data_IF_396975180589
#
_entry.id   IF_396975180589
#
_cell.length_a   1.000
_cell.length_b   1.000
_cell.length_c   1.000
_cell.angle_alpha   90.00
_cell.angle_beta   90.00
_cell.angle_gamma   90.00
#
_symmetry.space_group_name_H-M   'P 1'
#
loop_
_entity.id
_entity.type
_entity.pdbx_description
1 polymer ?
#
# COMPACT_ATOMS: atom_id res chain seq x y z
N UNK A 1 19.89 -0.01 5.96
CA UNK A 1 19.20 -0.25 5.24
C UNK A 1 19.74 -1.05 3.55
N UNK A 2 19.69 -2.33 3.72
CA UNK A 2 20.35 -2.91 2.45
C UNK A 2 19.28 -2.35 1.37
N UNK A 3 20.27 -2.03 0.10
CA UNK A 3 19.24 -1.91 -1.21
C UNK A 3 18.65 -2.92 -2.03
N UNK A 4 17.87 -3.26 -2.08
CA UNK A 4 17.74 -4.60 -3.28
C UNK A 4 18.02 -4.45 -3.96
N UNK A 5 18.38 -3.60 -4.88
CA UNK A 5 19.15 -3.16 -6.08
C UNK A 5 20.52 -3.66 -6.23
N UNK A 6 21.05 -4.22 -7.35
CA UNK A 6 22.43 -5.08 -7.66
C UNK A 6 23.29 -3.83 -8.48
N UNK A 7 24.19 -3.19 -8.03
CA UNK A 7 25.18 -2.17 -8.29
C UNK A 7 25.35 -2.59 -9.78
N UNK A 8 24.76 -1.32 -10.65
CA UNK A 8 25.16 -1.71 -12.34
C UNK A 8 23.67 -2.06 -12.84
N UNK A 9 22.97 -2.55 -12.19
CA UNK A 9 21.64 -2.64 -13.57
C UNK A 9 20.26 -2.95 -12.31
N UNK A 10 19.21 -2.14 -12.79
CA UNK A 10 18.06 -2.06 -12.07
C UNK A 10 17.26 -3.28 -12.10
N UNK A 11 18.54 -4.05 -11.90
CA UNK A 11 17.19 -6.22 -11.46
C UNK A 11 17.41 -5.97 -10.08
N UNK A 12 16.66 -6.76 -9.74
CA UNK A 12 16.17 -7.20 -8.50
C UNK A 12 17.07 -8.35 -7.62
N UNK A 13 17.82 -8.49 -6.24
CA UNK A 13 18.36 -9.63 -6.34
C UNK A 13 17.64 -10.72 -6.02
N UNK A 14 16.34 -10.36 -5.02
CA UNK A 14 15.10 -11.76 -4.82
C UNK A 14 14.58 -11.79 -5.95
N UNK A 15 13.80 -12.83 -5.62
CA UNK A 15 12.24 -13.43 -6.67
C UNK A 15 11.38 -12.88 -6.45
N UNK A 16 10.59 -11.99 -7.07
CA UNK A 16 9.11 -11.89 -6.80
C UNK A 16 8.15 -12.72 -7.14
N UNK A 17 7.27 -13.08 -5.78
CA UNK A 17 6.22 -13.76 -6.13
C UNK A 17 4.82 -12.99 -5.90
N UNK A 18 4.41 -13.11 -7.26
CA UNK A 18 2.76 -12.80 -7.56
C UNK A 18 1.83 -13.58 -8.22
N UNK A 19 0.78 -13.13 -7.98
CA UNK A 19 -0.65 -13.90 -8.33
C UNK A 19 -0.81 -14.50 -9.96
N UNK A 20 -0.32 -13.69 -10.80
CA UNK A 20 -0.86 -13.78 -12.12
C UNK A 20 0.32 -13.27 -13.19
N UNK A 21 -0.18 -13.71 -14.26
CA UNK A 21 0.72 -13.70 -15.70
C UNK A 21 0.61 -11.97 -15.62
N UNK A 22 -0.47 -11.52 -15.78
CA UNK A 22 -0.43 -9.91 -15.87
C UNK A 22 0.61 -9.09 -14.98
N UNK A 23 0.55 -9.73 -13.62
CA UNK A 23 1.08 -8.80 -12.53
C UNK A 23 2.81 -9.02 -13.12
N UNK A 24 2.73 -10.25 -13.57
CA UNK A 24 4.13 -10.19 -13.92
C UNK A 24 4.70 -9.35 -15.47
N UNK A 25 3.63 -9.05 -16.54
CA UNK A 25 3.87 -8.22 -17.45
C UNK A 25 4.19 -6.63 -16.91
N UNK A 26 3.27 -6.31 -15.77
CA UNK A 26 3.72 -4.87 -14.60
C UNK A 26 4.79 -4.47 -14.27
N UNK A 27 5.20 -5.72 -13.45
CA UNK A 27 6.39 -5.67 -12.60
C UNK A 27 7.51 -5.60 -13.83
N UNK A 28 7.61 -6.22 -15.17
CA UNK A 28 8.44 -6.08 -16.00
C UNK A 28 8.51 -4.57 -16.78
N UNK A 29 7.78 -3.72 -16.92
CA UNK A 29 7.46 -2.37 -17.17
C UNK A 29 8.09 -1.89 -16.26
N UNK A 30 7.98 -1.84 -14.49
CA UNK A 30 8.51 -1.56 -14.03
C UNK A 30 10.06 -1.41 -13.25
N UNK A 31 10.63 -2.63 -13.75
CA UNK A 31 11.97 -3.17 -13.14
C UNK A 31 12.21 -4.44 -13.94
N UNK A 32 13.53 -4.85 -14.33
CA UNK A 32 13.97 -6.26 -14.48
C UNK A 32 14.29 -7.29 -12.83
N UNK A 33 12.94 -8.19 -13.00
CA UNK A 33 12.78 -8.89 -12.23
C UNK A 33 12.53 -10.58 -12.53
N UNK A 34 12.69 -11.08 -12.07
CA UNK A 34 12.49 -12.93 -11.68
C UNK A 34 11.26 -12.71 -10.75
N UNK A 35 10.33 -13.16 -11.87
CA UNK A 35 8.87 -13.74 -11.58
C UNK A 35 8.32 -15.10 -11.27
N UNK A 36 7.58 -15.43 -10.06
CA UNK A 36 7.33 -16.82 -9.81
C UNK A 36 5.92 -16.43 -9.59
N UNK A 37 4.85 -17.31 -10.78
CA UNK A 37 3.29 -16.62 -10.64
C UNK A 37 2.48 -17.79 -9.83
N UNK A 38 1.81 -17.64 -8.25
CA UNK A 38 1.36 -18.35 -7.71
C UNK A 38 0.08 -18.94 -8.57
N UNK A 39 -0.57 -18.73 -9.09
CA UNK A 39 -1.60 -19.10 -10.49
C UNK A 39 -3.02 -18.92 -9.45
N UNK A 40 -2.84 -18.06 -7.99
CA UNK A 40 -4.15 -17.78 -7.28
C UNK A 40 -3.66 -19.25 -5.79
N UNK A 41 -5.29 -18.61 -5.13
CA UNK A 41 -4.81 -19.67 -3.66
C UNK A 41 -4.65 -20.85 -3.62
N UNK A 42 -4.87 -21.74 -5.05
CA UNK A 42 -4.38 -22.94 -5.25
C UNK A 42 -3.24 -23.01 -5.85
N UNK A 43 -2.36 -22.70 -4.71
CA UNK A 43 -0.46 -22.94 -4.99
C UNK A 43 -0.27 -24.48 -5.47
N UNK A 44 -0.12 -24.67 -6.61
CA UNK A 44 0.43 -26.17 -7.23
C UNK A 44 1.66 -26.62 -6.80
N UNK A 45 1.78 -27.66 -6.46
CA UNK A 45 3.35 -28.43 -5.90
C UNK A 45 4.42 -27.81 -6.83
N UNK A 46 4.53 -27.48 -7.99
CA UNK A 46 5.27 -27.02 -8.60
C UNK A 46 5.77 -25.82 -8.57
N UNK A 47 4.64 -24.73 -8.46
CA UNK A 47 4.78 -23.39 -8.07
C UNK A 47 5.49 -23.19 -6.65
N UNK A 48 5.20 -23.52 -5.55
CA UNK A 48 5.50 -24.07 -4.11
C UNK A 48 7.02 -24.40 -4.27
N UNK A 49 7.26 -25.60 -4.50
CA UNK A 49 8.84 -25.62 -5.11
C UNK A 49 9.94 -24.86 -5.83
N UNK A 50 9.11 -23.88 -7.11
CA UNK A 50 10.28 -22.95 -7.28
C UNK A 50 10.16 -21.89 -6.45
N UNK A 51 9.33 -21.06 -5.56
CA UNK A 51 9.42 -20.68 -4.11
C UNK A 51 10.55 -20.93 -3.44
N UNK A 52 10.26 -22.38 -2.86
CA UNK A 52 11.20 -23.02 -2.24
C UNK A 52 12.47 -22.48 -2.38
N UNK A 53 12.76 -22.71 -3.82
CA UNK A 53 14.12 -22.98 -4.07
C UNK A 53 14.72 -21.29 -4.48
N UNK A 54 13.53 -20.59 -5.11
CA UNK A 54 13.90 -19.48 -4.67
C UNK A 54 14.57 -18.54 -3.49
N UNK A 55 13.37 -19.07 -2.84
CA UNK A 55 13.80 -18.54 -1.26
C UNK A 55 14.81 -19.09 -0.51
N UNK A 56 15.50 -19.89 -0.55
CA UNK A 56 16.91 -20.82 -0.21
C UNK A 56 18.50 -20.18 -1.09
N UNK A 57 18.00 -19.72 -2.37
CA UNK A 57 18.80 -19.56 -3.42
C UNK A 57 19.47 -17.67 -3.15
N UNK A 58 17.90 -17.04 -3.19
CA UNK A 58 18.16 -15.81 -3.60
C UNK A 58 17.36 -14.52 -2.70
N UNK A 59 16.43 -15.34 -1.95
CA UNK A 59 14.98 -14.90 -1.10
C UNK A 59 14.25 -14.82 -2.27
N UNK A 60 13.20 -14.06 -1.48
CA UNK A 60 11.44 -14.04 -1.94
C UNK A 60 11.01 -12.57 -1.68
N UNK A 61 10.93 -12.03 -2.43
CA UNK A 61 9.44 -10.73 -2.23
C UNK A 61 8.28 -11.21 -2.35
N UNK A 62 7.31 -10.97 -1.86
CA UNK A 62 5.85 -11.16 -1.38
C UNK A 62 4.91 -10.06 -2.16
N UNK A 63 4.60 -9.79 -3.23
CA UNK A 63 3.57 -8.54 -3.83
C UNK A 63 2.21 -9.31 -4.83
N UNK A 64 1.67 -9.27 -3.35
CA UNK A 64 0.28 -9.72 -3.95
C UNK A 64 -1.07 -8.38 -4.05
N UNK A 65 -2.10 -8.54 -4.72
CA UNK A 65 -2.60 -8.06 -4.72
C UNK A 65 -3.54 -7.67 -3.20
N UNK A 66 -3.71 -6.03 -3.41
CA UNK A 66 -4.60 -5.14 -2.08
C UNK A 66 -5.59 -5.73 -1.87
N UNK A 67 -6.23 -6.76 -2.29
CA UNK A 67 -7.36 -7.68 -1.49
C UNK A 67 -7.71 -8.70 -0.94
N UNK A 68 -8.46 -8.92 -0.52
CA UNK A 68 -8.83 -10.25 1.06
C UNK A 68 -7.93 -11.81 -0.24
N UNK A 69 -8.08 -11.95 -1.68
CA UNK A 69 -7.13 -13.17 -1.83
C UNK A 69 -6.04 -13.31 -1.86
N UNK A 70 -5.41 -12.20 -2.52
CA UNK A 70 -3.95 -11.85 -2.17
C UNK A 70 -3.51 -11.68 -0.36
N UNK A 71 -4.16 -11.26 0.21
CA UNK A 71 -4.02 -11.49 1.64
C UNK A 71 -3.69 -12.76 2.30
N UNK A 72 -4.58 -13.38 2.01
CA UNK A 72 -4.65 -15.05 2.30
C UNK A 72 -3.55 -15.86 1.55
N UNK A 73 -2.94 -15.21 -0.14
CA UNK A 73 -1.87 -16.00 -0.27
C UNK A 73 -0.59 -15.55 0.48
N UNK A 74 -0.80 -14.26 0.80
CA UNK A 74 0.52 -13.59 1.52
C UNK A 74 0.68 -14.35 2.73
N UNK A 75 -0.54 -14.34 3.50
CA UNK A 75 -0.37 -15.31 4.81
C UNK A 75 0.55 -16.75 4.86
N UNK A 76 0.15 -17.64 4.04
CA UNK A 76 -0.06 -18.61 3.61
C UNK A 76 1.59 -18.60 3.64
N UNK A 77 2.11 -17.96 2.79
CA UNK A 77 3.59 -17.94 1.95
C UNK A 77 4.38 -17.28 3.39
N UNK A 78 3.96 -16.40 4.11
CA UNK A 78 4.77 -15.67 5.25
C UNK A 78 4.98 -16.67 6.42
N UNK A 79 4.34 -17.86 6.50
CA UNK A 79 3.94 -18.80 7.34
C UNK A 79 4.84 -19.89 7.17
N UNK A 80 4.80 -20.29 5.50
CA UNK A 80 6.38 -20.94 5.03
C UNK A 80 7.60 -20.43 4.94
N UNK A 81 7.53 -19.00 4.71
CA UNK A 81 9.33 -18.39 4.35
C UNK A 81 8.74 -16.96 5.21
N UNK A 82 9.15 -17.60 6.13
CA UNK A 82 9.11 -16.51 7.85
C UNK A 82 10.34 -15.27 6.90
N UNK A 83 11.51 -15.61 6.00
CA UNK A 83 12.26 -14.45 6.05
C UNK A 83 11.87 -13.71 4.91
N UNK A 84 10.72 -14.32 4.05
CA UNK A 84 10.48 -13.44 2.51
C UNK A 84 9.94 -11.90 3.05
N UNK A 85 10.68 -11.02 1.96
CA UNK A 85 10.01 -9.47 2.10
C UNK A 85 8.43 -9.58 1.33
N UNK A 86 8.22 -8.67 2.25
CA UNK A 86 7.16 -8.30 1.60
C UNK A 86 6.81 -6.55 0.83
N UNK A 87 5.83 -6.67 -0.13
CA UNK A 87 5.67 -5.12 -0.77
C UNK A 87 4.79 -4.83 -0.66
N UNK A 88 4.09 -3.67 -0.54
CA UNK A 88 2.37 -3.64 -1.08
C UNK A 88 2.22 -2.35 -1.47
N UNK A 89 1.52 -2.33 -2.89
CA UNK A 89 0.99 -1.39 -3.35
C UNK A 89 -0.48 -0.69 -2.65
N UNK A 90 -0.52 0.77 -2.29
CA UNK A 90 -1.74 1.02 -1.84
C UNK A 90 -2.97 0.40 -2.70
N UNK A 91 -4.34 0.10 -2.21
CA UNK A 91 -5.60 -0.35 -3.32
C UNK A 91 -5.58 1.06 -4.25
N UNK A 92 -5.60 1.90 -4.34
CA UNK A 92 -5.89 3.41 -4.76
C UNK A 92 -5.07 3.41 -5.75
N UNK A 93 -3.76 2.78 -5.85
CA UNK A 93 -2.39 3.05 -7.02
C UNK A 93 -3.13 1.55 -7.73
N UNK A 94 -3.72 0.74 -7.46
CA UNK A 94 -3.83 -0.73 -7.49
C UNK A 94 -5.32 -1.04 -8.14
N UNK A 95 -6.01 0.24 -8.83
CA UNK A 95 -7.11 -0.20 -9.36
C UNK A 95 -7.73 0.88 -9.81
N UNK A 96 -8.06 -0.27 -11.18
CA UNK A 96 -8.64 0.58 -12.69
C UNK A 96 -9.65 -0.35 -13.10
N UNK A 97 -10.85 0.54 -13.54
CA UNK A 97 -12.13 -0.08 -14.32
C UNK A 97 -13.07 -0.95 -13.44
N UNK A 98 -12.85 -0.81 -12.10
CA UNK A 98 -13.69 -1.62 -10.84
C UNK A 98 -12.36 -2.75 -10.83
N UNK A 99 -11.47 -3.37 -11.28
CA UNK A 99 -10.65 -4.24 -10.88
C UNK A 99 -10.18 -3.38 -9.98
N UNK A 100 -9.04 -5.00 -8.94
CA UNK A 100 -7.56 -4.44 -7.99
C UNK A 100 -7.08 -5.69 -8.44
N UNK A 101 -5.87 -4.92 -8.70
CA UNK A 101 -4.17 -6.14 -8.86
C UNK A 101 -3.41 -5.01 -9.16
N UNK A 102 -2.18 -5.79 -8.78
CA UNK A 102 -0.72 -5.57 -9.44
C UNK A 102 -0.93 -5.12 -10.75
N UNK A 103 -1.14 -5.32 -11.83
CA UNK A 103 -1.31 -5.40 -13.00
C UNK A 103 -1.99 -4.40 -13.18
N UNK A 104 -2.89 -3.72 -12.38
CA UNK A 104 -3.83 -1.85 -12.74
C UNK A 104 -2.13 -0.91 -12.25
N UNK A 105 -1.71 -1.70 -11.33
CA UNK A 105 -0.47 -0.35 -10.83
C UNK A 105 0.70 0.59 -12.06
N UNK A 106 0.78 1.42 -11.23
CA UNK A 106 1.64 1.81 -12.93
C UNK A 106 3.31 1.33 -12.27
N UNK A 107 3.97 1.55 -13.00
CA UNK A 107 5.42 1.02 -13.12
C UNK A 107 6.01 1.91 -11.51
N UNK A 108 5.87 3.11 -11.61
CA UNK A 108 6.24 3.65 -10.23
C UNK A 108 5.40 3.33 -8.93
N UNK A 109 4.81 2.74 -8.77
CA UNK A 109 3.80 2.66 -7.96
C UNK A 109 4.57 1.02 -7.03
N UNK A 110 5.16 0.37 -8.84
CA UNK A 110 5.73 -0.90 -8.06
C UNK A 110 6.94 -0.68 -7.45
N UNK A 111 7.93 0.08 -8.28
CA UNK A 111 9.20 1.08 -7.70
C UNK A 111 9.15 1.77 -6.23
N UNK A 112 8.15 2.12 -5.68
CA UNK A 112 7.84 2.64 -4.92
C UNK A 112 7.35 1.46 -3.35
N UNK A 113 6.85 0.44 -4.30
CA UNK A 113 6.05 -0.29 -3.10
C UNK A 113 7.66 -1.10 -2.59
N UNK A 114 8.77 -1.66 -3.81
CA UNK A 114 9.41 -2.35 -3.97
C UNK A 114 10.71 -1.97 -2.78
N UNK A 115 10.64 -0.49 -3.18
CA UNK A 115 12.05 0.30 -2.11
C UNK A 115 11.41 0.68 -0.38
N UNK A 116 10.09 -0.22 -0.20
CA UNK A 116 9.84 -0.10 1.27
C UNK A 116 9.74 -1.65 1.75
N UNK A 117 10.06 -2.28 1.00
CA UNK A 117 9.84 -4.29 1.59
C UNK A 117 9.84 -4.23 3.00
N UNK A 118 9.31 -4.90 3.74
CA UNK A 118 9.69 -5.27 5.20
C UNK A 118 9.99 -6.56 5.29
N UNK A 119 10.67 -7.43 6.09
CA UNK A 119 10.98 -8.99 6.20
C UNK A 119 10.18 -9.04 7.78
N UNK A 120 9.81 -9.91 8.56
CA UNK A 120 9.29 -10.16 9.31
C UNK A 120 10.55 -10.33 10.47
N UNK A 121 10.40 -10.08 11.76
CA UNK A 121 11.77 -10.17 12.51
C UNK A 121 11.71 -11.63 12.84
N UNK A 122 12.61 -12.30 13.19
CA UNK A 122 12.76 -13.82 13.69
C UNK A 122 12.34 -13.87 15.35
N UNK A 123 12.46 -12.76 15.94
CA UNK A 123 11.56 -12.33 17.06
C UNK A 123 10.80 -11.54 17.55
N UNK A 124 9.30 -11.62 17.00
CA UNK A 124 8.28 -10.28 16.88
C UNK A 124 8.57 -9.38 18.78
N UNK A 125 8.69 -8.41 18.69
CA UNK A 125 8.72 -7.46 19.77
C UNK A 125 7.38 -6.96 20.05
N UNK A 126 6.78 -7.15 21.38
CA UNK A 126 5.49 -6.71 21.38
C UNK A 126 5.26 -4.91 21.10
N UNK A 127 6.12 -4.12 20.34
CA UNK A 127 5.96 -2.56 20.83
C UNK A 127 4.47 -2.07 21.02
N UNK A 128 3.81 -2.34 19.96
CA UNK A 128 2.73 -1.95 20.06
C UNK A 128 1.81 -3.12 20.56
N UNK A 129 0.23 -2.32 21.05
CA UNK A 129 -0.95 -2.93 21.34
C UNK A 129 -1.91 -2.15 21.07
N UNK A 130 -3.21 -2.59 20.57
CA UNK A 130 -4.29 -2.44 20.30
C UNK A 130 -4.86 -1.02 21.09
N UNK A 131 -4.18 -0.44 22.45
CA UNK A 131 -4.44 0.86 22.78
C UNK A 131 -3.53 1.68 21.96
N UNK A 132 -2.46 1.44 21.83
CA UNK A 132 -1.67 2.38 21.04
C UNK A 132 -2.63 2.94 19.43
N UNK A 133 -3.09 1.87 18.99
CA UNK A 133 -4.05 1.96 17.62
C UNK A 133 -5.16 2.83 18.23
N UNK A 134 -5.88 2.43 18.98
CA UNK A 134 -6.84 3.88 19.69
C UNK A 134 -6.68 5.02 20.04
N UNK A 135 -5.49 4.97 20.29
CA UNK A 135 -4.80 6.63 21.10
C UNK A 135 -4.63 7.53 19.47
N UNK A 136 -4.03 6.66 18.87
CA UNK A 136 -3.46 7.08 17.15
C UNK A 136 -4.56 7.33 16.37
N UNK A 137 -5.92 6.92 16.96
CA UNK A 137 -6.76 7.28 15.35
C UNK A 137 -6.98 6.00 14.53
N UNK A 138 -6.39 4.75 14.93
CA UNK A 138 -6.47 3.97 13.93
C UNK A 138 -7.17 2.65 14.64
N UNK A 139 -8.01 2.98 15.23
CA UNK A 139 -9.10 2.01 15.80
C UNK A 139 -9.92 2.64 16.17
N UNK A 140 -11.59 1.84 15.98
CA UNK A 140 -12.60 2.81 16.38
C UNK A 140 -13.49 3.89 16.53
N UNK A 141 -13.09 4.54 15.13
CA UNK A 141 -13.31 5.79 14.27
C UNK A 141 -13.64 5.12 13.10
N UNK A 142 -14.63 6.16 12.77
CA UNK A 142 -14.77 6.23 10.77
C UNK A 142 -13.96 5.83 10.03
N UNK A 143 -13.33 7.28 10.09
CA UNK A 143 -11.92 7.40 9.65
C UNK A 143 -10.56 6.26 10.02
N UNK A 144 -10.60 5.46 10.74
CA UNK A 144 -9.88 4.68 11.09
C UNK A 144 -9.18 3.78 10.12
N UNK A 145 -9.86 3.06 9.30
CA UNK A 145 -9.73 2.49 8.19
C UNK A 145 -8.92 3.18 7.15
N UNK A 146 -8.89 4.66 6.66
CA UNK A 146 -8.24 5.33 5.68
C UNK A 146 -7.20 5.86 6.55
N UNK A 147 -6.75 6.25 7.91
CA UNK A 147 -5.81 6.55 8.41
C UNK A 147 -4.80 5.04 8.04
N UNK A 148 -5.28 4.31 8.61
CA UNK A 148 -4.38 2.59 8.53
C UNK A 148 -3.81 2.29 7.52
N UNK A 149 -4.61 2.58 6.00
CA UNK A 149 -4.39 3.09 4.91
C UNK A 149 -2.92 3.48 4.67
N UNK A 150 -3.03 4.75 4.83
CA UNK A 150 -1.72 6.24 4.52
C UNK A 150 -1.02 5.63 5.49
N UNK A 151 -0.76 5.25 6.44
CA UNK A 151 0.01 4.67 7.89
C UNK A 151 0.72 3.38 7.14
N UNK A 152 0.09 2.94 6.89
CA UNK A 152 0.61 1.34 6.24
C UNK A 152 1.37 1.47 4.81
N UNK A 153 1.04 2.13 4.25
CA UNK A 153 1.78 2.89 3.16
C UNK A 153 2.97 3.56 3.11
N UNK A 154 3.05 4.52 4.18
CA UNK A 154 3.94 5.04 4.67
C UNK A 154 5.74 4.09 5.13
N UNK A 155 4.67 3.24 6.31
CA UNK A 155 5.72 2.11 6.91
C UNK A 155 6.13 1.06 5.93
N UNK A 156 5.29 0.79 4.60
CA UNK A 156 5.49 -0.38 4.15
C UNK A 156 5.01 -1.00 4.46
N UNK A 157 3.88 -1.08 5.79
CA UNK A 157 3.13 -2.80 6.11
C UNK A 157 1.89 -2.31 5.50
N UNK A 158 1.46 -2.28 4.65
CA UNK A 158 0.32 -1.99 3.82
C UNK A 158 -0.49 -2.22 4.93
N UNK A 159 -2.03 -1.73 3.63
CA UNK A 159 -3.56 -2.05 4.48
C UNK A 159 -4.03 -3.42 5.06
N UNK A 160 -4.46 -2.90 6.01
CA UNK A 160 -5.04 -4.13 6.97
C UNK A 160 -6.31 -4.03 7.68
N UNK A 161 -6.88 -4.62 8.42
CA UNK A 161 -7.44 -4.11 9.77
C UNK A 161 -6.92 -4.07 10.85
N UNK A 162 -7.43 -3.42 11.88
CA UNK A 162 -6.92 -3.37 13.09
C UNK A 162 -5.99 -4.24 14.04
N UNK A 163 -6.56 -5.71 13.69
CA UNK A 163 -5.38 -6.70 14.41
C UNK A 163 -4.27 -6.83 13.90
N UNK A 164 -4.81 -7.30 12.36
CA UNK A 164 -3.42 -7.44 11.12
C UNK A 164 -2.41 -6.52 11.66
N UNK A 165 -2.69 -5.23 11.42
CA UNK A 165 -2.12 -3.39 11.06
C UNK A 165 -1.19 -3.81 12.45
N UNK A 166 -1.57 -3.83 13.16
CA UNK A 166 -1.03 -4.26 14.55
C UNK A 166 0.09 -5.36 14.64
N UNK A 167 -0.15 -6.07 14.26
CA UNK A 167 0.13 -7.44 14.72
C UNK A 167 1.79 -7.13 13.10
N UNK A 168 1.06 -6.50 12.24
CA UNK A 168 2.40 -5.87 11.20
C UNK A 168 3.46 -5.41 11.79
N UNK A 169 3.45 -3.94 12.24
CA UNK A 169 3.96 -3.07 13.72
C UNK A 169 4.51 -3.88 13.95
N UNK A 170 4.39 -5.16 14.78
CA UNK A 170 5.47 -5.90 15.49
C UNK A 170 6.32 -6.39 14.31
N UNK A 171 5.74 -7.18 13.74
CA UNK A 171 6.34 -8.32 13.02
C UNK A 171 7.37 -7.95 11.88
N UNK A 172 6.88 -6.61 11.42
CA UNK A 172 8.08 -6.19 10.68
C UNK A 172 9.14 -4.59 11.06
N UNK A 173 9.26 -5.09 12.83
CA UNK A 173 10.01 -4.19 13.23
C UNK A 173 10.22 -2.79 13.46
N UNK A 174 8.49 -2.28 13.43
CA UNK A 174 8.37 -0.67 12.86
C UNK A 174 8.88 -0.64 14.42
N UNK A 175 9.37 0.68 14.22
CA UNK A 175 9.74 1.30 15.44
C UNK A 175 9.26 2.29 16.04
N UNK A 176 8.91 2.18 17.31
CA UNK A 176 8.20 4.01 18.06
C UNK A 176 8.54 5.00 16.77
N UNK A 177 9.73 5.53 17.13
CA UNK A 177 10.10 6.43 16.43
C UNK A 177 9.78 6.79 14.87
N UNK A 178 9.52 5.51 14.14
CA UNK A 178 8.77 5.44 12.69
C UNK A 178 7.38 5.90 12.58
N UNK A 179 6.97 5.21 13.57
CA UNK A 179 5.50 4.64 13.56
C UNK A 179 5.25 6.79 14.40
N UNK A 180 5.79 7.53 15.03
CA UNK A 180 5.35 8.52 15.67
C UNK A 180 5.80 9.46 14.36
N UNK A 181 6.63 9.21 13.32
CA UNK A 181 6.85 10.22 12.31
C UNK A 181 6.41 9.88 11.33
N UNK A 182 5.65 9.14 10.59
CA UNK A 182 4.76 8.58 9.74
C UNK A 182 3.27 8.95 10.56
N UNK A 183 2.95 9.26 12.01
CA UNK A 183 1.59 9.74 11.90
C UNK A 183 1.87 11.14 11.99
N UNK A 184 2.78 11.89 12.47
CA UNK A 184 2.73 13.65 12.59
C UNK A 184 2.58 13.84 11.01
N UNK A 185 3.45 13.69 9.95
CA UNK A 185 2.92 13.37 8.59
C UNK A 185 1.82 13.33 8.03
N UNK A 186 1.21 12.47 8.40
CA UNK A 186 -0.17 12.09 8.19
C UNK A 186 -1.35 13.54 8.65
N UNK A 187 -0.77 13.95 9.66
CA UNK A 187 -1.41 15.09 10.56
C UNK A 187 -1.20 16.65 10.09
N UNK A 188 -0.19 16.83 9.10
CA UNK A 188 0.12 17.90 8.81
C UNK A 188 -0.21 17.92 7.25
N UNK A 189 -0.44 16.60 6.58
CA UNK A 189 -0.71 16.35 5.07
C UNK A 189 -2.47 16.26 4.99
N UNK A 190 -3.12 16.42 6.89
CA UNK A 190 -4.69 16.83 6.29
C UNK A 190 -4.79 17.97 6.96
N UNK A 191 -4.22 18.83 7.14
CA UNK A 191 -4.44 20.37 7.72
C UNK A 191 -3.93 21.25 6.04
N UNK A 192 -3.42 20.72 5.27
CA UNK A 192 -2.86 21.35 3.93
C UNK A 192 -4.07 20.43 2.77
N UNK A 193 -4.65 20.13 2.94
CA UNK A 193 -5.48 19.33 2.10
C UNK A 193 -7.09 20.35 2.94
N UNK A 194 -7.01 20.69 3.77
CA UNK A 194 -8.34 21.26 4.57
C UNK A 194 -8.41 22.53 4.17
N UNK A 195 -6.79 23.10 4.24
CA UNK A 195 -6.77 24.45 3.28
C UNK A 195 -7.26 25.15 2.31
N UNK A 196 -6.25 23.71 1.68
CA UNK A 196 -7.09 23.90 0.16
C UNK A 196 -8.22 23.65 -0.71
N UNK A 197 -8.80 22.95 0.34
CA UNK A 197 -10.48 23.10 0.04
C UNK A 197 -11.12 24.34 0.75
N UNK A 198 -10.53 24.68 1.29
CA UNK A 198 -11.32 25.87 1.82
C UNK A 198 -10.86 27.24 1.21
N UNK A 199 -10.14 27.49 0.55
CA UNK A 199 -9.67 27.89 -0.45
C UNK A 199 -10.07 28.19 -1.83
N UNK A 200 -10.74 26.97 -2.47
CA UNK A 200 -11.77 26.27 -3.52
C UNK A 200 -12.87 26.63 -3.12
N UNK A 201 -13.77 26.51 -2.12
CA UNK A 201 -14.34 26.50 -1.70
C UNK A 201 -15.05 28.39 -1.74
N UNK A 202 -14.44 28.92 -1.62
CA UNK A 202 -14.35 30.48 -1.33
C UNK A 202 -13.86 31.07 -3.07
N UNK A 203 -13.33 30.57 -3.33
CA UNK A 203 -13.34 31.04 -5.03
C UNK A 203 -14.85 30.88 -5.30
N UNK A 204 -14.90 29.47 -5.22
CA UNK A 204 -16.66 29.21 -5.94
C UNK A 204 -17.73 30.00 -5.47
N UNK A 205 -17.58 30.18 -4.03
CA UNK A 205 -18.72 31.37 -3.35
C UNK A 205 -18.52 32.57 -4.05
N UNK A 206 -17.72 33.05 -3.97
CA UNK A 206 -17.65 34.94 -4.90
C UNK A 206 -17.80 34.89 -6.24
N UNK A 207 -17.72 33.69 -7.16
CA UNK A 207 -18.31 33.95 -8.68
C UNK A 207 -19.91 33.75 -8.96
N UNK A 208 -20.49 33.66 -7.71
CA UNK A 208 -22.21 33.26 -7.76
C UNK A 208 -22.67 35.04 -7.27
N UNK A 209 -22.27 35.34 -7.21
CA UNK A 209 -22.87 37.20 -6.55
C UNK A 209 -23.09 38.15 -7.72
N UNK A 210 -21.94 37.75 -9.42
CA UNK A 210 -22.39 38.98 -10.09
C UNK A 210 -22.95 38.39 -11.24
N UNK A 211 -24.55 38.44 -10.81
CA UNK A 211 -25.68 38.33 -12.11
C UNK A 211 -26.84 39.82 -11.63
N UNK A 212 -26.61 40.30 -12.58
CA UNK A 212 -27.22 42.06 -12.85
C UNK A 212 -29.20 41.24 -12.68
N UNK A 213 -29.36 41.70 -11.83
CA UNK A 213 -31.25 41.52 -11.73
C UNK A 213 -31.72 42.40 -13.12
N UNK A 214 -31.84 41.97 -14.42
CA UNK A 214 -32.59 42.26 -15.58
C UNK A 214 -33.74 43.02 -15.09
N UNK A 215 -34.39 44.39 -14.83
CA UNK A 215 -35.55 44.77 -14.89
C UNK A 215 -36.70 44.75 -15.86
N UNK A 216 -37.58 43.45 -15.54
CA UNK A 216 -39.23 44.13 -16.02
C UNK A 216 -39.57 45.73 -16.15
N UNK A 217 -39.52 45.85 -17.24
CA UNK A 217 -40.47 47.02 -17.89
C UNK A 217 -41.85 46.76 -18.38
N UNK A 218 -42.43 46.57 -18.31
CA UNK A 218 -44.78 46.33 -18.91
C UNK A 218 -44.41 47.36 -19.91
N UNK A 219 -45.39 46.48 -20.71
CA UNK A 219 -46.01 47.60 -21.82
C UNK A 219 -47.25 47.16 -22.33
N UNK A 220 -48.53 47.08 -22.03
CA UNK A 220 -49.75 47.18 -22.35
C UNK A 220 -50.06 47.95 -23.66
N UNK A 221 -50.55 47.00 -24.31
CA UNK A 221 -51.86 47.32 -25.11
C UNK A 221 -52.12 46.12 -25.89
#
# INVERSE_FOLDING_TARGET
MHSPFVEGKDMLKEVLVVEGKMDVVAVRKALDADCIVTGGFSLGRRALADIEAAYKRRGIIILTDPDSAGERIRRFLAKRFPEAGHAFIPKEEATAKGDIGVEQASPDSIRRALAKVRTCTIAPREVFSSRDLLLAGLSGGEDASRRRARLGERLGVGWANARTFCKRLNSYGVTREEFEAALASLEDGNETAAVRNAEDGAETAAVRNDEPKAAAKGGAS
#
